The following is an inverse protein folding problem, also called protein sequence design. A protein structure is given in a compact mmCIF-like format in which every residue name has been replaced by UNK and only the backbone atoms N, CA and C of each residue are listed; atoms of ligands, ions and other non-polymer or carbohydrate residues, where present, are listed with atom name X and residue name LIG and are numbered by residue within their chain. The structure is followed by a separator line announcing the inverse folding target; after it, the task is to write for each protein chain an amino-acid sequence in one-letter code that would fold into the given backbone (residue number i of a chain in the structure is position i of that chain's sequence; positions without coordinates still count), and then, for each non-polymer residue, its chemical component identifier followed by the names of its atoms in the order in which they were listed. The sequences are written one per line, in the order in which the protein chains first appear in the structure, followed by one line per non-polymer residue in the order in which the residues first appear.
data_IF_336934379944
#
_entry.id   IF_336934379944
#
_cell.length_a   1.000
_cell.length_b   1.000
_cell.length_c   1.000
_cell.angle_alpha   90.00
_cell.angle_beta   90.00
_cell.angle_gamma   90.00
#
_symmetry.space_group_name_H-M   'P 1'
#
loop_
_entity.id
_entity.type
_entity.pdbx_description
1 polymer ?
#
# COMPACT_ATOMS: atom_id res chain seq x y z
N UNK A 1 9.20 29.30 -10.81
CA UNK A 1 9.14 27.72 -10.73
C UNK A 1 8.80 27.49 -9.11
N UNK A 2 8.02 26.36 -8.87
CA UNK A 2 8.06 26.17 -7.51
C UNK A 2 9.19 25.06 -7.32
N UNK A 3 9.38 25.16 -6.11
CA UNK A 3 10.61 24.48 -5.37
C UNK A 3 10.31 22.76 -4.80
N UNK A 4 10.93 22.17 -5.01
CA UNK A 4 11.16 20.97 -4.54
C UNK A 4 10.68 21.12 -3.16
N UNK A 5 9.80 19.90 -2.87
CA UNK A 5 9.21 20.01 -1.49
C UNK A 5 9.69 18.39 -0.93
N UNK A 6 10.10 18.30 0.50
CA UNK A 6 10.54 17.15 0.54
C UNK A 6 10.14 17.22 2.58
N UNK A 7 10.02 15.60 3.08
CA UNK A 7 9.61 16.13 4.18
C UNK A 7 10.03 14.80 4.98
N UNK A 8 9.59 14.31 6.46
CA UNK A 8 9.40 13.20 7.14
C UNK A 8 8.36 13.04 7.98
N UNK A 9 7.42 12.31 8.39
CA UNK A 9 6.98 11.92 9.49
C UNK A 9 7.01 10.73 10.53
N UNK A 10 6.09 10.88 11.55
CA UNK A 10 5.84 9.21 12.18
C UNK A 10 4.35 8.78 11.99
N UNK A 11 4.45 7.96 13.20
CA UNK A 11 3.04 7.40 13.15
C UNK A 11 1.62 8.66 12.57
N UNK A 12 2.10 9.53 13.23
CA UNK A 12 0.75 10.65 12.76
C UNK A 12 0.49 10.99 11.30
N UNK A 13 1.67 10.91 10.30
CA UNK A 13 1.05 10.95 9.22
C UNK A 13 1.91 12.34 8.53
N UNK A 14 1.77 12.07 7.11
CA UNK A 14 2.48 13.53 6.74
C UNK A 14 1.32 14.31 6.29
N UNK A 15 1.57 15.68 5.84
CA UNK A 15 0.68 16.92 5.74
C UNK A 15 -0.75 16.53 5.10
N UNK A 16 -1.88 17.15 4.48
CA UNK A 16 -3.21 16.46 4.32
C UNK A 16 -2.88 16.34 2.74
N UNK A 17 -2.24 17.45 2.34
CA UNK A 17 -2.15 17.12 0.70
C UNK A 17 -1.36 15.80 0.54
N UNK A 18 -0.08 15.47 1.04
CA UNK A 18 0.55 14.57 0.76
C UNK A 18 -0.44 12.96 0.97
N UNK A 19 -1.05 12.57 2.14
CA UNK A 19 -1.53 11.99 2.30
C UNK A 19 -3.00 11.42 1.42
N UNK A 20 -2.93 12.83 0.87
CA UNK A 20 -4.39 12.54 -0.68
C UNK A 20 -3.74 12.67 -1.90
N UNK A 21 -2.67 12.07 -2.22
CA UNK A 21 -1.74 12.37 -2.91
C UNK A 21 -1.20 10.71 -3.19
N UNK A 22 -1.23 9.93 -1.74
CA UNK A 22 -0.77 8.93 -1.91
C UNK A 22 -2.06 7.77 -1.60
N UNK A 23 -2.82 7.92 -1.61
CA UNK A 23 -4.47 7.49 -1.31
C UNK A 23 -5.08 7.72 -2.50
N UNK A 24 -4.43 8.28 -3.03
CA UNK A 24 -5.41 8.75 -4.58
C UNK A 24 -4.51 7.56 -5.60
N UNK A 25 -4.12 7.28 -5.45
CA UNK A 25 -2.85 6.11 -6.28
C UNK A 25 -3.32 5.08 -6.20
N UNK A 26 -3.55 3.76 -7.41
CA UNK A 26 -4.08 2.68 -7.64
C UNK A 26 -3.66 1.89 -7.74
N UNK A 27 -2.37 1.97 -7.42
CA UNK A 27 -1.14 0.80 -7.47
C UNK A 27 -0.16 1.01 -6.51
N UNK A 28 0.55 0.36 -5.68
CA UNK A 28 1.10 0.70 -4.59
C UNK A 28 2.61 -0.16 -5.10
N UNK A 29 4.12 0.30 -4.85
CA UNK A 29 5.21 -0.80 -5.29
C UNK A 29 4.58 -1.65 -3.83
N UNK A 30 5.38 -2.63 -3.06
CA UNK A 30 5.05 -3.22 -1.61
C UNK A 30 6.37 -3.93 -1.78
N UNK A 31 7.00 -3.75 -0.67
CA UNK A 31 8.88 -4.21 -0.52
C UNK A 31 8.02 -4.08 1.01
N UNK A 32 8.57 -6.60 0.88
CA UNK A 32 8.77 -6.95 2.13
C UNK A 32 10.44 -7.68 2.22
N UNK A 33 10.11 -8.45 3.43
CA UNK A 33 11.44 -8.97 3.80
C UNK A 33 11.97 -10.44 3.28
N UNK A 34 12.48 -11.14 3.36
CA UNK A 34 12.65 -12.29 3.38
C UNK A 34 13.89 -12.81 3.91
N UNK A 35 14.27 -14.14 4.19
CA UNK A 35 16.02 -14.39 3.96
C UNK A 35 16.34 -14.32 3.14
N UNK A 36 16.35 -14.19 1.92
CA UNK A 36 16.81 -14.38 0.46
C UNK A 36 17.25 -12.94 0.02
N UNK A 37 16.74 -11.58 0.94
CA UNK A 37 16.78 -10.32 0.79
C UNK A 37 15.20 -9.49 0.38
N UNK A 38 15.26 -8.91 0.01
CA UNK A 38 13.77 -7.52 -0.30
C UNK A 38 13.45 -7.79 -1.52
N UNK A 39 11.98 -8.02 -1.19
CA UNK A 39 10.98 -8.14 -2.44
C UNK A 39 10.27 -7.46 -2.52
N UNK A 40 10.05 -7.40 -3.97
CA UNK A 40 8.61 -6.30 -4.47
C UNK A 40 7.70 -7.01 -5.19
N UNK A 41 6.29 -6.44 -5.41
CA UNK A 41 5.41 -6.64 -5.84
C UNK A 41 4.45 -5.55 -6.11
N UNK A 42 3.58 -5.00 -7.07
CA UNK A 42 2.81 -4.16 -7.43
C UNK A 42 1.55 -4.85 -6.79
N UNK A 43 0.68 -3.83 -5.82
CA UNK A 43 -0.48 -4.17 -4.81
C UNK A 43 -1.62 -3.28 -5.49
N UNK A 44 -2.87 -3.43 -5.48
CA UNK A 44 -3.91 -2.59 -5.73
C UNK A 44 -4.19 -2.43 -3.73
N UNK A 45 -4.42 -1.41 -3.05
CA UNK A 45 -4.75 -0.74 -1.99
C UNK A 45 -5.88 0.15 -2.10
N UNK A 46 -6.30 0.71 -0.90
CA UNK A 46 -7.12 1.63 -0.43
C UNK A 46 -6.31 2.06 0.93
N UNK A 47 -6.66 3.26 1.09
CA UNK A 47 -6.56 3.76 2.67
C UNK A 47 -7.84 3.78 3.05
N UNK A 48 -7.78 3.58 4.33
CA UNK A 48 -8.72 2.92 5.24
C UNK A 48 -8.61 2.94 6.26
N UNK A 49 -9.32 3.54 7.41
CA UNK A 49 -9.31 4.19 9.00
C UNK A 49 -7.83 4.36 10.04
N UNK A 50 -6.52 4.77 8.74
CA UNK A 50 -5.83 5.22 9.37
C UNK A 50 -4.33 4.42 8.35
N UNK A 51 -5.08 3.55 8.02
CA UNK A 51 -4.34 2.20 7.21
C UNK A 51 -4.22 2.13 5.74
N UNK A 52 -3.09 1.60 5.16
CA UNK A 52 -2.82 1.01 3.77
C UNK A 52 -3.64 -0.57 3.80
N UNK A 53 -4.46 -0.64 3.59
CA UNK A 53 -5.23 -2.43 3.33
C UNK A 53 -4.75 -2.81 1.95
N UNK A 54 -4.74 -4.17 2.09
CA UNK A 54 -5.26 -4.81 0.25
C UNK A 54 -5.09 -6.16 0.73
N UNK A 55 -5.56 -6.82 -0.25
CA UNK A 55 -6.57 -8.29 -0.03
C UNK A 55 -5.26 -8.89 -1.11
N UNK A 56 -5.84 -10.40 -0.66
CA UNK A 56 -5.63 -11.80 -1.52
C UNK A 56 -6.51 -11.74 -2.10
N UNK A 57 -6.34 -11.47 -3.69
CA UNK A 57 -7.66 -11.54 -4.77
C UNK A 57 -7.74 -13.42 -5.67
N UNK A 58 -8.50 -13.08 -6.60
CA UNK A 58 -8.59 -14.56 -7.37
C UNK A 58 -9.32 -13.88 -8.92
N UNK A 59 -9.36 -12.40 -9.35
CA UNK A 59 -9.07 -11.88 -10.21
C UNK A 59 -7.86 -12.46 -11.18
N UNK A 60 -6.70 -12.13 -10.96
CA UNK A 60 -5.86 -12.81 -11.27
C UNK A 60 -5.25 -14.54 -10.98
N UNK A 61 -4.81 -15.58 -11.60
CA UNK A 61 -4.52 -16.55 -11.52
C UNK A 61 -3.24 -16.59 -10.40
N UNK A 62 -3.40 -17.35 -9.48
CA UNK A 62 -2.54 -17.54 -8.48
C UNK A 62 -2.23 -18.70 -7.90
N UNK A 63 -1.28 -19.67 -7.60
CA UNK A 63 -0.71 -20.91 -7.61
C UNK A 63 -1.56 -21.17 -6.18
N UNK A 64 -1.92 -22.62 -6.24
CA UNK A 64 -2.70 -22.64 -4.40
C UNK A 64 -1.39 -22.38 -3.04
N UNK A 65 -1.63 -22.31 -2.39
CA UNK A 65 -1.28 -21.89 -0.77
C UNK A 65 -1.22 -20.71 -0.62
N UNK A 66 -0.42 -20.00 0.29
CA UNK A 66 0.00 -19.18 0.47
C UNK A 66 1.20 -18.54 -0.19
N UNK A 67 0.35 -17.37 -0.49
CA UNK A 67 1.48 -16.43 -1.49
C UNK A 67 2.52 -15.86 -0.75
N UNK A 68 3.98 -16.29 -1.38
CA UNK A 68 5.53 -15.34 -1.16
C UNK A 68 5.22 -14.42 -0.08
N UNK A 69 4.69 -13.40 -0.21
CA UNK A 69 4.39 -12.18 0.73
C UNK A 69 3.51 -12.51 1.83
N UNK A 70 3.05 -13.54 2.06
CA UNK A 70 2.33 -13.49 3.11
C UNK A 70 2.78 -14.51 3.67
N UNK A 71 4.15 -15.39 3.21
CA UNK A 71 4.98 -16.23 4.01
C UNK A 71 5.96 -14.99 4.52
N UNK A 72 6.43 -14.29 3.77
CA UNK A 72 7.74 -13.23 4.40
C UNK A 72 6.80 -12.30 5.45
N UNK A 73 5.48 -11.62 5.18
CA UNK A 73 4.98 -10.86 6.73
C UNK A 73 4.64 -11.84 7.61
N UNK A 74 4.54 -13.08 7.50
CA UNK A 74 4.67 -14.16 8.61
C UNK A 74 6.05 -14.11 9.81
N UNK A 75 7.26 -14.09 8.72
CA UNK A 75 8.11 -13.88 9.22
C UNK A 75 8.76 -12.97 9.89
N UNK A 76 8.81 -11.96 8.91
CA UNK A 76 8.66 -10.36 8.86
C UNK A 76 7.92 -9.61 8.81
N UNK A 77 7.38 -9.12 9.74
CA UNK A 77 6.11 -8.17 9.61
C UNK A 77 6.18 -6.43 8.93
N UNK A 78 7.63 -6.31 8.72
CA UNK A 78 8.37 -4.99 8.49
C UNK A 78 7.79 -4.68 6.93
N UNK A 79 7.35 -3.76 6.31
CA UNK A 79 6.82 -3.10 5.04
C UNK A 79 7.01 -2.12 4.69
N UNK A 80 7.32 -2.00 3.19
CA UNK A 80 7.39 -0.25 2.87
C UNK A 80 6.34 -0.63 1.59
N UNK A 81 5.85 0.75 1.41
CA UNK A 81 4.72 1.08 0.47
C UNK A 81 5.85 2.46 -0.44
N UNK A 82 5.49 2.02 -1.71
CA UNK A 82 6.28 3.23 -2.88
C UNK A 82 4.97 3.41 -3.89
N UNK A 83 4.60 4.81 -3.35
CA UNK A 83 3.83 5.38 -4.81
C UNK A 83 4.56 6.71 -5.47
N UNK A 84 4.49 6.46 -6.77
CA UNK A 84 5.02 7.50 -7.33
C UNK A 84 4.80 7.90 -8.73
N UNK A 85 5.00 8.73 -9.38
CA UNK A 85 4.72 9.59 -10.77
C UNK A 85 5.67 9.87 -11.08
N UNK A 86 6.19 9.41 -12.39
CA UNK A 86 7.53 9.79 -12.81
C UNK A 86 6.92 9.90 -14.39
N UNK A 87 7.45 10.88 -15.21
CA UNK A 87 6.86 11.10 -16.39
C UNK A 87 8.27 11.82 -16.91
N UNK A 88 8.54 12.29 -18.38
CA UNK A 88 9.74 13.14 -19.02
C UNK A 88 9.51 14.44 -18.54
N UNK A 89 8.33 15.08 -17.99
CA UNK A 89 8.32 16.59 -17.99
C UNK A 89 8.72 16.00 -15.85
N UNK A 90 10.03 16.56 -15.70
CA UNK A 90 10.34 15.70 -14.31
C UNK A 90 10.11 17.39 -13.06
N UNK A 91 9.65 18.23 -13.85
CA UNK A 91 8.50 19.16 -12.91
C UNK A 91 7.41 18.63 -12.14
N UNK A 92 7.11 17.64 -12.71
CA UNK A 92 6.11 16.48 -12.74
C UNK A 92 6.37 15.44 -11.49
N UNK A 93 7.54 15.26 -11.59
CA UNK A 93 7.89 14.17 -10.80
C UNK A 93 7.53 14.08 -8.80
N UNK A 94 7.26 13.14 -8.49
CA UNK A 94 6.88 12.77 -6.73
C UNK A 94 6.46 11.55 -6.58
N UNK A 95 7.37 11.32 -5.19
CA UNK A 95 6.76 9.88 -4.42
C UNK A 95 6.50 9.99 -3.54
N UNK A 96 5.84 9.32 -2.54
CA UNK A 96 5.49 8.90 -1.10
C UNK A 96 6.28 7.37 -0.65
N UNK A 97 6.08 7.47 0.59
CA UNK A 97 7.07 6.18 0.79
C UNK A 97 6.00 6.03 2.17
N UNK A 98 5.32 4.79 2.66
CA UNK A 98 5.11 4.45 4.12
C UNK A 98 5.80 3.59 4.19
N UNK A 99 6.53 3.86 5.09
CA UNK A 99 7.22 1.98 5.90
C UNK A 99 6.02 1.96 6.94
N UNK A 100 5.99 0.60 7.62
CA UNK A 100 4.58 -0.06 8.70
C UNK A 100 5.16 -0.94 8.91
N UNK A 101 4.38 -1.99 10.22
CA UNK A 101 4.15 -2.67 9.91
C UNK A 101 2.93 -3.96 9.42
N UNK A 102 2.97 -5.02 8.92
CA UNK A 102 1.42 -5.77 8.38
C UNK A 102 0.86 -6.13 9.51
N UNK A 103 -0.16 -6.78 9.55
CA UNK A 103 -1.16 -7.01 10.44
C UNK A 103 -2.18 -7.87 9.58
N UNK A 104 -2.72 -8.85 9.69
CA UNK A 104 -3.59 -9.81 9.33
C UNK A 104 -5.31 -8.94 9.66
N UNK A 105 -6.11 -8.37 9.28
CA UNK A 105 -7.34 -8.24 9.70
C UNK A 105 -8.60 -8.95 9.85
N UNK A 106 -8.99 -9.40 10.66
CA UNK A 106 -9.97 -10.47 10.61
C UNK A 106 -11.05 -9.97 10.97
N UNK A 107 -12.75 -10.82 11.21
CA UNK A 107 -13.83 -10.04 11.61
C UNK A 107 -14.27 -9.27 10.67
N UNK A 108 -15.11 -8.10 11.13
CA UNK A 108 -15.42 -7.07 10.98
C UNK A 108 -14.61 -5.76 10.49
N UNK A 109 -13.71 -5.87 10.97
CA UNK A 109 -12.08 -4.97 10.17
C UNK A 109 -11.81 -5.53 8.88
N UNK A 110 -12.05 -6.76 8.62
CA UNK A 110 -11.89 -7.25 7.76
C UNK A 110 -12.73 -7.13 6.37
N UNK A 111 -14.24 -7.05 7.10
CA UNK A 111 -15.20 -7.05 5.83
C UNK A 111 -15.52 -5.07 5.48
N UNK A 112 -14.84 -4.69 7.09
CA UNK A 112 -14.98 -3.16 6.51
C UNK A 112 -13.98 -2.67 5.19
N UNK A 113 -12.52 -3.20 5.61
CA UNK A 113 -11.77 -2.99 4.13
C UNK A 113 -11.64 -4.14 3.01
N UNK A 114 -12.51 -4.97 3.28
CA UNK A 114 -13.07 -5.36 2.12
C UNK A 114 -13.79 -4.18 1.03
N UNK A 115 -15.01 -3.82 1.53
CA UNK A 115 -16.09 -3.17 1.31
C UNK A 115 -15.13 -1.61 0.95
N UNK A 116 -14.47 -1.23 1.33
CA UNK A 116 -13.25 -0.37 0.89
C UNK A 116 -12.87 -0.30 -0.50
N UNK A 117 -12.51 -1.82 -0.66
CA UNK A 117 -11.69 -1.80 -1.77
C UNK A 117 -12.56 -2.38 -3.25
N UNK A 118 -13.85 -3.06 -2.64
CA UNK A 118 -14.23 -3.41 -3.55
C UNK A 118 -15.14 -1.61 -3.97
N UNK A 119 -15.60 -0.51 -3.14
CA UNK A 119 -15.92 0.68 -3.67
C UNK A 119 -14.67 1.23 -4.75
N UNK A 120 -13.56 0.45 -4.51
CA UNK A 120 -12.75 1.59 -5.40
C UNK A 120 -12.18 0.75 -6.10
N UNK A 121 -12.40 -0.61 -6.82
CA UNK A 121 -12.13 -1.33 -7.53
C UNK A 121 -13.36 -2.57 -8.25
N UNK A 122 -13.32 -1.97 -9.35
CA UNK A 122 -14.63 -2.38 -10.07
C UNK A 122 -14.41 -4.21 -9.90
N UNK A 123 -13.26 -4.89 -10.39
CA UNK A 123 -12.80 -5.92 -10.40
C UNK A 123 -13.36 -6.70 -9.01
N UNK A 124 -13.32 -5.94 -7.77
CA UNK A 124 -13.60 -6.82 -6.80
C UNK A 124 -15.08 -6.24 -6.23
N UNK A 125 -15.70 -5.90 -7.33
CA UNK A 125 -17.27 -5.84 -6.53
C UNK A 125 -17.96 -7.27 -7.56
N UNK A 126 -17.20 -7.19 -8.73
CA UNK A 126 -18.20 -8.39 -9.38
C UNK A 126 -17.08 -9.96 -8.77
N UNK A 127 -16.03 -10.22 -8.08
CA UNK A 127 -15.38 -10.50 -7.73
C UNK A 127 -14.13 -10.64 -5.75
N UNK A 128 -15.77 -10.48 -5.35
CA UNK A 128 -14.91 -9.63 -3.85
C UNK A 128 -13.66 -11.22 -3.34
N UNK A 129 -12.47 -10.19 -3.14
CA UNK A 129 -11.24 -11.46 -2.82
C UNK A 129 -11.85 -12.07 -1.56
N UNK A 130 -11.08 -13.13 -1.56
CA UNK A 130 -11.80 -13.95 -0.40
C UNK A 130 -10.50 -13.59 0.83
N UNK A 131 -9.38 -13.13 0.45
CA UNK A 131 -8.30 -12.48 1.60
C UNK A 131 -6.80 -13.43 1.62
N UNK A 132 -6.58 -13.50 2.44
CA UNK A 132 -6.48 -12.74 3.48
C UNK A 132 -6.30 -11.11 3.01
N UNK A 133 -6.75 -10.48 3.92
CA UNK A 133 -6.65 -9.28 4.02
C UNK A 133 -5.95 -8.28 5.23
N UNK A 134 -4.86 -7.57 4.38
CA UNK A 134 -3.60 -6.85 5.22
C UNK A 134 -3.88 -5.86 5.37
N UNK A 135 -3.94 -5.10 6.78
CA UNK A 135 -3.43 -3.55 6.92
C UNK A 135 -2.08 -3.48 7.34
N UNK A 136 -1.60 -2.08 6.86
CA UNK A 136 -0.58 -1.81 6.57
C UNK A 136 -0.39 -0.48 7.89
N UNK A 137 0.43 -0.55 9.05
CA UNK A 137 0.46 -0.21 10.51
C UNK A 137 1.39 1.32 10.04
N UNK A 138 0.98 3.00 10.14
CA UNK A 138 2.04 3.23 9.47
C UNK A 138 3.23 3.20 10.71
N UNK A 139 4.34 4.00 10.13
CA UNK A 139 5.32 4.01 11.53
C UNK A 139 6.37 5.23 10.91
N UNK A 140 6.14 5.18 9.40
CA UNK A 140 7.41 6.49 9.42
C UNK A 140 6.73 7.26 7.69
N UNK A 141 7.14 8.13 7.34
CA UNK A 141 6.16 8.47 6.03
C UNK A 141 7.60 9.41 5.72
N UNK A 142 7.86 9.04 4.23
CA UNK A 142 9.41 9.86 3.34
C UNK A 142 8.01 10.29 2.01
N UNK A 143 8.80 11.79 2.10
CA UNK A 143 8.24 12.38 0.47
C UNK A 143 9.02 13.10 -0.24
N UNK A 144 8.80 13.50 -1.45
CA UNK A 144 9.10 14.62 -2.07
C UNK A 144 8.43 14.93 -3.45
N UNK A 145 8.36 16.06 -3.79
CA UNK A 145 8.02 16.39 -5.08
C UNK A 145 8.85 17.19 -5.92
N UNK A 146 9.16 17.65 -6.90
CA UNK A 146 9.69 18.44 -8.00
C UNK A 146 9.34 19.45 -7.43
N UNK A 147 8.17 19.65 -7.20
CA UNK A 147 7.20 21.08 -7.12
C UNK A 147 5.77 21.33 -6.70
#
# INVERSE_FOLDING_TARGET
MAEPTSGRAGPEGPPAAVLARFAAQRVASLATLSAAGPRLVPVTFAWHRGTAVWAVDRVKPKRPGPLRRERDLAADPRVAMLVDHYAEDWAALWWVELQGTAATLEGEAAEAALDALAERYLPYRANRPPGPVVAVIPRRWTWWSAS
#
